data_IF_908336860837
#
_entry.id   IF_908336860837
#
_cell.length_a   1.000
_cell.length_b   1.000
_cell.length_c   1.000
_cell.angle_alpha   90.00
_cell.angle_beta   90.00
_cell.angle_gamma   90.00
#
_symmetry.space_group_name_H-M   'P 1'
#
loop_
_entity.id
_entity.type
_entity.pdbx_description
1 polymer ?
#
# COMPACT_ATOMS: atom_id res chain seq x y z
N UNK A 1 -8.12 7.22 32.80
CA UNK A 1 -8.56 6.09 32.11
C UNK A 1 -7.93 6.34 30.70
N UNK A 2 -7.34 5.37 30.30
CA UNK A 2 -6.17 5.65 29.49
C UNK A 2 -6.88 4.56 28.04
N UNK A 3 -8.41 4.45 28.43
CA UNK A 3 -8.51 3.71 27.16
C UNK A 3 -8.95 4.71 26.00
N UNK A 4 -9.08 6.19 25.92
CA UNK A 4 -9.31 6.59 24.59
C UNK A 4 -8.25 6.66 24.00
N UNK A 5 -6.94 7.21 24.95
CA UNK A 5 -5.90 7.22 24.29
C UNK A 5 -5.38 5.79 23.46
N UNK A 6 -5.53 4.50 24.10
CA UNK A 6 -5.00 3.55 22.86
C UNK A 6 -5.98 3.45 22.44
N UNK A 7 -7.15 3.58 21.94
CA UNK A 7 -8.12 3.93 20.72
C UNK A 7 -7.55 4.55 19.94
N UNK A 8 -7.04 5.76 20.02
CA UNK A 8 -6.21 6.81 19.08
C UNK A 8 -4.57 6.25 18.51
N UNK A 9 -4.05 5.05 19.79
CA UNK A 9 -3.00 4.51 18.96
C UNK A 9 -2.79 3.60 17.63
N UNK A 10 -4.50 3.44 17.56
CA UNK A 10 -4.52 2.17 16.28
C UNK A 10 -3.87 0.95 17.08
N UNK A 11 -3.95 0.27 16.06
CA UNK A 11 -3.78 -1.59 15.99
C UNK A 11 -2.96 -1.94 14.95
N UNK A 12 -1.95 -3.31 15.01
CA UNK A 12 -1.01 -3.67 14.26
C UNK A 12 -1.66 -3.89 12.73
N UNK A 13 -1.14 -3.40 11.90
CA UNK A 13 -1.49 -3.43 10.42
C UNK A 13 -2.12 -4.91 9.86
N UNK A 14 -2.85 -5.31 8.89
CA UNK A 14 -3.05 -6.12 8.98
C UNK A 14 -3.33 -6.12 7.13
N UNK A 15 -3.03 -6.92 6.34
CA UNK A 15 -3.20 -7.01 5.19
C UNK A 15 -4.85 -6.83 4.99
N UNK A 16 -5.43 -6.05 4.07
CA UNK A 16 -6.92 -6.32 4.14
C UNK A 16 -7.46 -7.16 3.41
N UNK A 17 -6.25 -7.06 2.12
CA UNK A 17 -6.73 -8.39 1.16
C UNK A 17 -6.39 -9.95 1.68
N UNK A 18 -5.43 -9.98 2.25
CA UNK A 18 -5.29 -11.53 2.82
C UNK A 18 -5.08 -11.27 4.51
N UNK A 19 -5.40 -10.67 5.10
CA UNK A 19 -5.55 -10.97 6.22
C UNK A 19 -4.08 -11.06 7.31
N UNK A 20 -2.64 -10.96 6.52
CA UNK A 20 -1.35 -11.14 7.39
C UNK A 20 -1.11 -10.19 7.98
N UNK A 21 -0.61 -9.65 8.66
CA UNK A 21 0.28 -8.96 8.98
C UNK A 21 1.54 -8.41 8.33
N UNK A 22 1.44 -6.71 8.25
CA UNK A 22 1.97 -6.52 7.35
C UNK A 22 3.90 -5.83 7.84
N UNK A 23 4.61 -6.35 7.47
CA UNK A 23 6.38 -5.90 7.95
C UNK A 23 6.41 -4.60 7.89
N UNK A 24 7.22 -4.03 9.22
CA UNK A 24 7.31 -2.94 9.27
C UNK A 24 8.25 -2.37 7.34
N UNK A 25 8.09 -0.81 7.13
CA UNK A 25 8.11 -0.64 5.91
C UNK A 25 9.91 -0.14 6.10
N UNK A 26 10.31 -0.45 4.78
CA UNK A 26 11.93 0.19 4.76
C UNK A 26 12.46 0.54 3.38
N UNK A 27 13.51 1.05 3.69
CA UNK A 27 13.75 1.28 2.14
C UNK A 27 13.78 0.47 1.37
N UNK A 28 13.07 0.64 0.31
CA UNK A 28 12.83 -0.09 -1.08
C UNK A 28 14.09 -0.11 -1.74
N UNK A 29 14.31 -1.04 -2.52
CA UNK A 29 15.67 -1.26 -3.03
C UNK A 29 14.64 -1.32 -4.77
N UNK A 30 15.62 -1.13 -5.34
CA UNK A 30 15.63 -0.77 -7.09
C UNK A 30 14.83 0.58 -7.47
N UNK A 31 14.53 1.24 -6.58
CA UNK A 31 14.19 2.98 -6.93
C UNK A 31 14.56 4.26 -5.85
N UNK A 32 14.96 5.37 -6.50
CA UNK A 32 15.59 6.36 -6.11
C UNK A 32 14.51 7.24 -4.91
N UNK A 33 13.08 6.57 -4.86
CA UNK A 33 12.25 7.18 -4.35
C UNK A 33 12.92 6.75 -2.80
N UNK A 34 12.60 7.72 -1.58
CA UNK A 34 13.02 7.76 -0.57
C UNK A 34 12.11 7.17 0.44
N UNK A 35 10.73 6.99 -0.22
CA UNK A 35 9.96 6.71 0.50
C UNK A 35 9.56 5.43 1.25
N UNK A 36 9.52 4.82 2.32
CA UNK A 36 9.84 3.41 2.91
C UNK A 36 8.73 2.67 2.56
N UNK A 37 8.35 1.14 2.38
CA UNK A 37 7.49 0.48 1.78
C UNK A 37 8.14 -0.88 1.83
N UNK A 38 6.98 -2.10 1.70
CA UNK A 38 7.25 -3.48 1.86
C UNK A 38 6.34 -3.55 0.64
N UNK A 39 6.27 -5.33 0.54
CA UNK A 39 5.39 -6.05 -0.35
C UNK A 39 4.49 -7.05 0.92
N UNK A 40 3.93 -7.50 0.49
CA UNK A 40 3.08 -8.32 1.42
C UNK A 40 2.89 -9.72 0.84
N UNK A 41 2.92 -10.92 1.46
CA UNK A 41 2.99 -12.25 0.52
C UNK A 41 1.70 -12.61 -0.60
N UNK A 42 0.78 -11.77 -0.38
CA UNK A 42 0.77 -11.92 -1.48
C UNK A 42 -0.23 -10.91 -2.76
N UNK A 43 1.00 -10.21 -2.91
CA UNK A 43 1.25 -9.48 -3.83
C UNK A 43 1.01 -7.82 -3.93
N UNK A 44 0.54 -7.60 -2.57
CA UNK A 44 0.03 -6.37 -2.11
C UNK A 44 1.04 -5.46 -1.86
N UNK A 45 1.51 -4.39 -2.19
CA UNK A 45 2.44 -3.48 -2.46
C UNK A 45 2.01 -2.41 -1.10
N UNK A 46 2.78 -1.79 -0.15
CA UNK A 46 2.47 -0.29 0.13
C UNK A 46 3.88 0.13 0.47
N UNK A 47 3.63 1.54 0.42
CA UNK A 47 4.68 2.68 0.52
C UNK A 47 3.71 3.51 1.95
N UNK A 48 4.96 4.29 2.50
CA UNK A 48 4.32 5.27 3.65
C UNK A 48 4.85 6.54 2.81
N UNK A 49 3.60 7.31 3.31
CA UNK A 49 4.53 8.83 3.26
C UNK A 49 4.31 9.38 4.76
N UNK A 50 5.88 9.78 4.92
CA UNK A 50 6.17 10.23 6.50
C UNK A 50 5.19 11.53 6.63
N UNK A 51 5.04 12.38 5.75
CA UNK A 51 4.78 13.62 5.55
C UNK A 51 3.22 13.58 5.69
N UNK A 52 3.03 12.70 4.98
CA UNK A 52 1.05 12.76 4.67
C UNK A 52 1.33 13.72 4.07
N UNK A 53 2.04 14.36 3.39
CA UNK A 53 1.89 15.43 2.16
C UNK A 53 2.41 15.01 0.60
N UNK A 54 2.47 13.83 0.74
CA UNK A 54 3.07 13.33 -0.60
C UNK A 54 2.50 12.42 -1.34
N UNK A 55 1.07 12.26 -0.79
CA UNK A 55 0.01 11.01 -1.14
C UNK A 55 0.21 10.75 -2.66
N UNK A 56 0.38 11.71 -3.23
CA UNK A 56 0.28 11.10 -5.10
C UNK A 56 1.51 10.60 -5.47
N UNK A 57 2.49 11.10 -4.89
CA UNK A 57 3.50 10.30 -4.87
C UNK A 57 3.67 8.61 -4.03
N UNK A 58 3.17 8.77 -3.29
CA UNK A 58 3.25 7.59 -2.18
C UNK A 58 2.53 6.41 -3.02
N UNK A 59 1.32 7.11 -3.36
CA UNK A 59 0.28 6.01 -4.24
C UNK A 59 1.56 5.71 -5.61
N UNK A 60 2.02 6.62 -6.16
CA UNK A 60 2.25 5.99 -7.33
C UNK A 60 3.38 4.86 -7.33
N UNK A 61 4.15 5.48 -6.48
CA UNK A 61 5.13 4.46 -5.85
C UNK A 61 4.95 2.94 -5.14
N UNK A 62 3.64 2.99 -4.94
CA UNK A 62 3.05 2.07 -4.76
C UNK A 62 2.19 1.17 -5.78
N UNK A 63 1.99 2.05 -6.68
CA UNK A 63 1.83 1.48 -8.09
C UNK A 63 2.44 0.67 -8.94
N UNK A 64 3.82 1.55 -9.05
CA UNK A 64 4.76 1.29 -9.73
C UNK A 64 5.69 -0.36 -9.18
N UNK A 65 5.62 -0.31 -7.91
CA UNK A 65 5.68 -1.73 -7.34
C UNK A 65 5.38 -2.84 -7.54
N UNK A 66 3.59 -2.50 -7.28
CA UNK A 66 2.44 -3.56 -7.31
C UNK A 66 3.19 -3.88 -8.95
N UNK A 67 3.55 -3.22 -10.26
CA UNK A 67 3.70 -3.35 -11.36
C UNK A 67 5.27 -4.09 -11.64
N UNK A 68 5.76 -4.64 -10.70
CA UNK A 68 7.31 -4.41 -10.68
C UNK A 68 8.14 -3.63 -10.84
N UNK A 69 7.79 -2.38 -10.96
CA UNK A 69 8.86 -0.97 -10.98
C UNK A 69 8.60 -0.41 -12.58
N UNK A 70 7.66 -1.31 -13.19
CA UNK A 70 6.87 -0.59 -14.61
C UNK A 70 6.62 0.43 -14.16
N UNK A 71 7.19 1.72 -14.35
CA UNK A 71 6.31 3.01 -14.08
C UNK A 71 5.04 3.39 -15.33
N UNK A 72 6.28 2.85 -16.36
CA UNK A 72 4.84 2.85 -17.77
C UNK A 72 3.79 2.57 -17.51
N UNK A 73 3.95 1.49 -16.98
CA UNK A 73 2.62 0.45 -16.81
C UNK A 73 2.06 0.80 -16.05
N UNK A 74 2.25 1.39 -14.94
CA UNK A 74 1.09 1.77 -13.55
C UNK A 74 0.78 3.12 -14.06
N UNK A 75 1.21 4.18 -15.12
CA UNK A 75 0.24 5.11 -15.57
C UNK A 75 -0.83 5.04 -16.29
N UNK A 76 -0.80 3.85 -16.67
CA UNK A 76 -2.28 3.53 -17.37
C UNK A 76 -3.36 2.55 -16.31
N UNK A 77 -3.13 2.13 -15.36
CA UNK A 77 -4.06 1.43 -14.09
C UNK A 77 -4.72 2.36 -14.15
N UNK A 78 -6.48 1.93 -13.44
CA UNK A 78 -7.48 2.39 -12.85
C UNK A 78 -7.98 2.25 -11.64
N UNK A 79 -8.23 3.02 -10.70
CA UNK A 79 -8.70 2.78 -9.71
C UNK A 79 -10.21 1.79 -9.95
N UNK A 80 -10.02 0.79 -9.14
CA UNK A 80 -11.29 0.12 -9.12
C UNK A 80 -11.60 -1.15 -9.65
N UNK A 81 -10.73 -0.63 -11.31
CA UNK A 81 -11.04 -1.59 -11.88
C UNK A 81 -9.75 -2.25 -12.02
N UNK A 82 -8.60 -1.65 -12.47
CA UNK A 82 -7.31 -2.67 -12.36
C UNK A 82 -6.82 -2.78 -11.14
N UNK A 83 -6.76 -2.00 -9.98
CA UNK A 83 -6.20 -2.18 -8.33
C UNK A 83 -6.98 -1.94 -7.54
N UNK A 84 -7.24 -2.08 -6.66
CA UNK A 84 -7.86 -2.04 -5.03
C UNK A 84 -6.35 -0.81 -4.13
N UNK A 85 -7.42 0.26 -3.79
CA UNK A 85 -6.69 0.67 -2.87
C UNK A 85 -6.76 1.04 -1.53
N UNK A 86 -6.07 1.33 -0.48
CA UNK A 86 -6.39 1.53 0.51
C UNK A 86 -5.30 2.86 1.44
N UNK A 87 -5.43 3.82 1.78
CA UNK A 87 -5.16 4.66 2.81
C UNK A 87 -5.56 5.38 4.15
N UNK A 88 -4.20 4.71 5.07
CA UNK A 88 -4.86 5.05 6.43
C UNK A 88 -3.83 5.61 7.37
N UNK A 89 -4.38 6.62 8.16
CA UNK A 89 -3.23 6.87 9.03
C UNK A 89 -1.81 6.00 9.76
N UNK A 90 -1.01 6.40 9.74
CA UNK A 90 -0.12 5.34 10.30
C UNK A 90 1.39 5.94 10.98
N UNK A 91 1.19 5.36 12.30
CA UNK A 91 2.57 5.29 13.06
C UNK A 91 3.54 4.84 12.61
N UNK A 92 4.42 5.71 12.43
CA UNK A 92 5.74 4.63 11.84
C UNK A 92 6.35 4.13 13.11
N UNK A 93 6.55 4.55 14.23
CA UNK A 93 7.59 4.33 15.18
C UNK A 93 6.77 3.14 15.57
N UNK A 94 5.02 3.41 16.12
CA UNK A 94 4.65 2.07 16.62
C UNK A 94 4.55 0.67 15.80
N UNK A 95 4.56 0.83 14.46
CA UNK A 95 3.85 0.33 13.13
C UNK A 95 2.43 -0.18 13.75
N UNK A 96 1.87 0.74 14.32
CA UNK A 96 0.47 0.85 14.01
C UNK A 96 -0.27 1.99 13.03
N UNK A 97 -1.39 1.16 12.90
CA UNK A 97 -2.46 1.67 12.00
C UNK A 97 -3.53 2.20 12.56
N UNK A 98 -4.67 3.59 11.97
CA UNK A 98 -5.40 4.00 12.81
C UNK A 98 -6.54 3.48 11.55
N UNK A 99 -7.42 2.32 11.18
CA UNK A 99 -7.81 1.98 10.59
C UNK A 99 -9.50 2.74 10.59
N UNK A 100 -10.03 3.06 9.37
CA UNK A 100 -11.30 3.72 9.33
C UNK A 100 -11.21 5.48 9.32
N UNK A 101 -10.38 5.76 9.92
CA UNK A 101 -10.45 7.17 10.30
C UNK A 101 -10.24 8.03 8.86
N UNK A 102 -11.39 8.49 8.76
CA UNK A 102 -11.30 9.49 7.33
C UNK A 102 -10.16 10.61 7.39
N UNK A 103 -9.81 11.28 6.57
CA UNK A 103 -8.99 12.28 6.37
C UNK A 103 -8.00 11.83 6.63
N UNK A 104 -6.63 13.02 6.72
CA UNK A 104 -5.46 13.09 7.55
C UNK A 104 -5.12 12.95 8.75
N UNK A 105 -4.61 12.07 9.75
CA UNK A 105 -4.44 12.82 10.71
C UNK A 105 -3.23 14.03 10.88
N UNK A 106 -3.39 14.69 11.16
CA UNK A 106 -1.73 15.46 11.63
C UNK A 106 -1.01 15.28 12.18
N UNK A 107 0.28 15.11 12.16
CA UNK A 107 1.35 14.78 12.88
C UNK A 107 1.69 13.39 12.48
N UNK A 108 0.67 12.55 11.71
CA UNK A 108 0.71 11.10 11.26
C UNK A 108 1.53 10.61 9.64
N UNK A 109 2.03 9.62 10.11
CA UNK A 109 2.31 9.47 8.62
C UNK A 109 1.19 8.99 7.85
N UNK A 110 1.14 8.95 6.37
CA UNK A 110 -0.03 7.63 6.01
C UNK A 110 0.77 6.95 4.74
N UNK A 111 -0.04 5.44 4.81
CA UNK A 111 0.33 4.53 4.30
C UNK A 111 -0.70 3.76 3.23
N UNK A 112 -0.35 3.86 2.27
CA UNK A 112 -0.65 3.62 0.80
C UNK A 112 -0.39 2.24 0.50
N UNK A 113 -1.42 1.20 0.39
CA UNK A 113 -1.43 0.00 0.30
C UNK A 113 -2.50 -0.29 -1.09
N UNK A 114 -1.89 -0.88 -2.29
CA UNK A 114 -2.43 -1.06 -3.24
C UNK A 114 -1.99 -2.87 -3.62
N UNK A 115 -2.99 -3.03 -4.43
CA UNK A 115 -3.28 -4.70 -5.05
C UNK A 115 -3.91 -4.72 -6.27
N UNK A 116 -3.26 -5.05 -7.26
CA UNK A 116 -3.41 -5.42 -8.57
C UNK A 116 -4.52 -6.23 -8.50
N UNK A 117 -5.74 -5.90 -9.63
CA UNK A 117 -6.99 -6.45 -9.76
C UNK A 117 -6.55 -7.37 -10.83
N UNK A 118 -6.67 -9.21 -10.84
CA UNK A 118 -6.63 -9.42 -11.82
C UNK A 118 -7.85 -9.39 -12.86
N UNK A 119 -7.40 -9.35 -14.07
CA UNK A 119 -8.44 -9.17 -15.14
C UNK A 119 -8.95 -10.07 -15.39
N UNK A 120 -10.01 -10.07 -15.92
CA UNK A 120 -11.33 -11.84 -16.19
C UNK A 120 -9.96 -12.69 -17.73
N UNK A 121 -9.76 -11.70 -18.18
CA UNK A 121 -9.08 -12.70 -19.61
C UNK A 121 -7.71 -12.72 -18.87
N UNK A 122 -7.07 -12.54 -18.13
CA UNK A 122 -5.57 -12.63 -17.38
C UNK A 122 -5.84 -13.87 -16.73
N UNK A 123 -7.14 -14.15 -15.99
CA UNK A 123 -7.44 -14.69 -14.75
C UNK A 123 -7.48 -15.63 -15.86
N UNK A 124 -8.39 -16.22 -17.25
CA UNK A 124 -8.63 -17.26 -17.87
C UNK A 124 -7.16 -17.58 -18.51
N UNK A 125 -6.47 -16.35 -18.99
CA UNK A 125 -5.42 -17.22 -19.90
C UNK A 125 -4.01 -18.36 -18.67
N UNK A 126 -4.31 -17.95 -17.51
CA UNK A 126 -3.90 -18.24 -16.56
C UNK A 126 -2.30 -18.07 -16.31
N UNK A 127 -1.21 -18.56 -16.28
CA UNK A 127 -0.28 -18.58 -16.54
C UNK A 127 0.25 -18.12 -17.91
N UNK A 128 -0.31 -17.79 -18.37
CA UNK A 128 -0.31 -17.34 -20.02
C UNK A 128 0.88 -17.53 -20.31
N UNK A 129 0.71 -18.76 -21.56
CA UNK A 129 1.75 -19.35 -22.00
C UNK A 129 2.12 -17.75 -22.59
N UNK A 130 2.86 -17.50 -22.95
CA UNK A 130 3.65 -16.40 -24.25
C UNK A 130 3.15 -17.21 -25.31
N UNK A 131 2.76 -15.98 -25.82
CA UNK A 131 1.95 -16.26 -27.36
C UNK A 131 3.35 -17.08 -28.18
N UNK A 132 2.60 -18.21 -28.33
CA UNK A 132 3.81 -18.95 -28.91
C UNK A 132 4.39 -17.90 -30.12
#
# INVERSE_FOLDING_TARGET
MAMPTLRMRGEPPACPFCGAGLPRPKRREGTPSLLPGARCACGACFVVDPTGRNGGDALLEALADACGGDRARSNFLQPGRDYEELIENYDAQLHRWIKGFRGYRRGMARLYLVRLIPSPGAAQQGPTPPPA
#
